data_IF_189455483581
#
_entry.id   IF_189455483581
#
_cell.length_a   1.000
_cell.length_b   1.000
_cell.length_c   1.000
_cell.angle_alpha   90.00
_cell.angle_beta   90.00
_cell.angle_gamma   90.00
#
_symmetry.space_group_name_H-M   'P 1'
#
loop_
_entity.id
_entity.type
_entity.pdbx_description
1 polymer ?
#
# COMPACT_ATOMS: atom_id res chain seq x y z
N UNK A 1 -17.32 14.18 2.87
CA UNK A 1 -16.15 13.63 3.71
C UNK A 1 -15.02 12.43 2.78
N UNK A 2 -13.82 12.16 2.53
CA UNK A 2 -13.39 11.07 1.34
C UNK A 2 -12.64 10.02 2.57
N UNK A 3 -13.06 9.30 2.75
CA UNK A 3 -12.29 8.08 2.92
C UNK A 3 -11.35 7.14 2.89
N UNK A 4 -10.24 6.90 3.80
CA UNK A 4 -9.63 6.13 3.06
C UNK A 4 -9.78 4.50 3.75
N UNK A 5 -9.91 3.90 2.99
CA UNK A 5 -9.79 1.84 3.19
C UNK A 5 -8.47 1.72 3.77
N UNK A 6 -8.26 1.32 5.12
CA UNK A 6 -6.69 0.51 5.36
C UNK A 6 -6.83 -0.80 5.74
N UNK A 7 -6.17 -1.60 4.97
CA UNK A 7 -6.22 -3.10 5.33
C UNK A 7 -4.84 -3.55 6.31
N UNK A 8 -5.03 -3.96 7.43
CA UNK A 8 -3.81 -4.34 8.27
C UNK A 8 -3.87 -5.72 8.21
N UNK A 9 -2.28 -6.25 7.59
CA UNK A 9 -2.07 -7.54 7.08
C UNK A 9 -1.40 -7.99 8.64
N UNK A 10 -1.55 -9.24 9.57
CA UNK A 10 -0.57 -10.30 10.09
C UNK A 10 -0.64 -8.77 11.14
N UNK A 11 -1.12 -8.42 11.77
CA UNK A 11 -1.22 -7.42 12.88
C UNK A 11 -0.69 -7.78 14.04
N UNK A 12 0.08 -6.82 14.50
CA UNK A 12 1.01 -6.74 16.09
C UNK A 12 -0.62 -7.07 17.25
N UNK A 13 -0.42 -7.64 18.27
CA UNK A 13 -1.78 -7.49 19.38
C UNK A 13 -2.03 -6.01 19.43
N UNK A 14 -0.55 -5.52 19.91
CA UNK A 14 -0.77 -4.57 20.54
C UNK A 14 -0.91 -3.01 20.08
N UNK A 15 -0.73 -3.06 18.78
CA UNK A 15 -1.60 -1.85 17.76
C UNK A 15 -3.51 -1.58 18.19
N UNK A 16 -4.22 -2.95 18.71
CA UNK A 16 -5.30 -2.92 18.28
C UNK A 16 -6.11 -1.74 18.90
N UNK A 17 -5.82 -0.92 20.14
CA UNK A 17 -6.29 0.59 20.67
C UNK A 17 -5.84 1.87 19.59
N UNK A 18 -5.01 1.76 18.82
CA UNK A 18 -4.96 2.49 17.65
C UNK A 18 -5.62 2.48 16.78
N UNK A 19 -6.25 1.46 16.04
CA UNK A 19 -6.91 0.83 15.34
C UNK A 19 -8.80 1.56 15.25
N UNK A 20 -8.82 1.45 16.62
CA UNK A 20 -9.63 1.86 16.88
C UNK A 20 -10.00 3.55 17.14
N UNK A 21 -8.64 3.98 17.51
CA UNK A 21 -8.56 5.39 17.76
C UNK A 21 -8.57 6.39 16.26
N UNK A 22 -8.13 5.89 15.44
CA UNK A 22 -8.09 6.44 13.87
C UNK A 22 -9.08 6.83 13.08
N UNK A 23 -10.46 6.19 13.17
CA UNK A 23 -11.48 6.74 12.69
C UNK A 23 -11.99 8.08 13.79
N UNK A 24 -11.30 7.95 15.01
CA UNK A 24 -12.12 9.47 16.09
C UNK A 24 -11.01 10.12 15.10
N UNK A 25 -10.03 10.43 15.31
CA UNK A 25 -8.65 11.51 14.76
C UNK A 25 -8.95 12.24 13.05
N UNK A 26 -10.12 11.69 12.72
CA UNK A 26 -10.36 12.13 11.57
C UNK A 26 -11.51 13.32 11.65
N UNK A 27 -11.46 13.27 12.43
CA UNK A 27 -12.53 15.12 13.00
C UNK A 27 -11.68 15.64 13.55
N UNK A 28 -10.14 15.45 14.22
CA UNK A 28 -9.51 15.90 14.48
C UNK A 28 -8.77 16.73 14.17
N UNK A 29 -8.13 15.89 12.94
CA UNK A 29 -7.35 16.58 11.76
C UNK A 29 -7.64 16.72 10.64
N UNK A 30 -9.50 16.31 10.16
CA UNK A 30 -9.71 17.57 9.47
C UNK A 30 -9.86 16.91 7.86
N UNK A 31 -9.12 15.68 7.67
CA UNK A 31 -8.93 15.61 5.98
C UNK A 31 -10.07 14.33 6.00
N UNK A 32 -9.76 12.80 5.73
CA UNK A 32 -10.07 11.62 5.76
C UNK A 32 -10.30 10.90 7.18
N UNK A 33 -11.61 10.00 6.59
CA UNK A 33 -12.34 9.27 7.35
C UNK A 33 -11.53 8.17 7.38
N UNK A 34 -10.88 7.45 8.06
CA UNK A 34 -10.02 6.29 8.27
C UNK A 34 -10.84 4.81 8.51
N UNK A 35 -10.94 4.32 7.41
CA UNK A 35 -11.70 2.77 7.93
C UNK A 35 -10.97 1.62 7.96
N UNK A 36 -10.36 1.05 8.89
CA UNK A 36 -9.65 -0.23 9.43
C UNK A 36 -10.22 -0.99 8.65
N UNK A 37 -9.75 -2.07 8.16
CA UNK A 37 -10.33 -4.01 8.08
C UNK A 37 -9.11 -4.85 8.32
N UNK A 38 -9.25 -5.89 9.11
CA UNK A 38 -8.03 -6.70 9.64
C UNK A 38 -8.41 -7.55 8.92
N UNK A 39 -7.76 -8.40 8.36
CA UNK A 39 -7.58 -9.50 7.55
C UNK A 39 -7.09 -10.82 8.63
N UNK A 40 -7.63 -11.62 8.67
CA UNK A 40 -7.51 -12.82 9.49
C UNK A 40 -5.88 -13.53 9.65
N UNK A 41 -5.27 -14.21 10.31
CA UNK A 41 -4.34 -14.81 10.00
C UNK A 41 -4.05 -15.92 9.34
N UNK A 42 -5.10 -16.59 8.89
CA UNK A 42 -5.59 -17.94 8.35
C UNK A 42 -5.01 -18.35 6.53
N UNK A 43 -3.88 -16.58 6.64
CA UNK A 43 -3.21 -16.90 5.18
C UNK A 43 -4.39 -16.14 4.40
N UNK A 44 -4.07 -15.62 3.43
CA UNK A 44 -4.34 -14.41 2.20
C UNK A 44 -4.04 -14.67 0.72
N UNK A 45 -5.34 -14.21 -0.41
CA UNK A 45 -4.53 -14.30 -1.40
C UNK A 45 -4.93 -12.98 -1.98
N UNK A 46 -4.47 -12.43 -3.91
CA UNK A 46 -5.16 -11.41 -4.20
C UNK A 46 -6.41 -11.08 -4.13
N UNK A 47 -7.50 -12.30 -3.75
CA UNK A 47 -8.98 -12.12 -4.24
C UNK A 47 -9.52 -11.29 -2.82
N UNK A 48 -8.50 -11.90 -1.53
CA UNK A 48 -9.18 -11.01 -0.66
C UNK A 48 -8.83 -10.05 -0.24
N UNK A 49 -7.56 -9.63 -0.64
CA UNK A 49 -7.22 -8.47 -0.90
C UNK A 49 -8.01 -7.28 -1.58
N UNK A 50 -8.52 -7.57 -2.78
CA UNK A 50 -9.43 -6.88 -3.72
C UNK A 50 -10.67 -7.05 -3.38
N UNK A 51 -11.15 -7.56 -2.75
CA UNK A 51 -12.73 -7.65 -2.02
C UNK A 51 -12.91 -6.40 -1.12
N UNK A 52 -11.87 -6.32 -0.93
CA UNK A 52 -11.71 -5.05 0.39
C UNK A 52 -11.75 -3.95 -0.32
N UNK A 53 -10.95 -4.39 -1.12
CA UNK A 53 -10.24 -2.84 -2.22
C UNK A 53 -9.43 -2.07 -1.52
N UNK A 54 -8.32 -2.19 -0.80
CA UNK A 54 -7.80 -1.16 0.78
C UNK A 54 -6.77 -0.19 -0.53
N UNK A 55 -6.99 0.95 0.03
CA UNK A 55 -6.30 2.16 -0.42
C UNK A 55 -4.80 2.00 0.41
N UNK A 56 -4.96 1.61 1.29
CA UNK A 56 -3.43 1.16 1.88
C UNK A 56 -3.59 -0.28 3.00
N UNK A 57 -2.63 -0.91 2.19
CA UNK A 57 -2.28 -2.02 3.49
C UNK A 57 -0.97 -1.68 4.09
N UNK A 58 -1.16 -2.05 5.44
CA UNK A 58 -0.76 -1.25 6.69
C UNK A 58 -0.13 -2.88 7.49
N UNK A 59 1.27 -3.15 7.48
CA UNK A 59 1.68 -4.35 8.42
C UNK A 59 2.10 -3.32 9.65
N UNK A 60 1.77 -4.36 10.53
CA UNK A 60 2.48 -3.81 11.82
C UNK A 60 2.97 -4.80 13.11
N UNK A 61 4.64 -4.73 12.96
CA UNK A 61 5.27 -5.70 13.72
C UNK A 61 5.23 -7.03 13.26
N UNK A 62 4.97 -7.40 11.88
CA UNK A 62 4.63 -8.91 11.65
C UNK A 62 5.63 -9.75 12.03
N UNK A 63 6.75 -9.74 11.67
CA UNK A 63 7.93 -10.64 11.96
C UNK A 63 8.37 -10.68 13.55
N UNK A 64 8.09 -9.55 14.42
CA UNK A 64 7.83 -9.64 16.03
C UNK A 64 6.46 -10.04 16.23
N UNK A 65 5.27 -10.19 15.72
CA UNK A 65 4.28 -10.95 16.44
C UNK A 65 4.58 -11.94 15.53
N UNK A 66 5.39 -13.08 16.04
CA UNK A 66 6.08 -14.47 14.88
C UNK A 66 4.58 -14.86 13.91
N UNK A 67 5.31 -13.62 13.07
CA UNK A 67 4.37 -13.74 11.53
C UNK A 67 4.89 -14.28 10.43
N UNK A 68 5.32 -15.52 9.66
CA UNK A 68 5.50 -15.29 8.26
C UNK A 68 5.25 -15.46 7.14
N UNK A 69 5.30 -14.30 6.23
CA UNK A 69 4.63 -14.05 4.88
C UNK A 69 5.22 -15.43 4.03
N UNK A 70 4.11 -16.14 3.54
CA UNK A 70 4.04 -16.92 2.57
C UNK A 70 4.33 -16.48 0.98
N UNK A 71 4.96 -17.39 0.39
CA UNK A 71 4.92 -17.07 -1.21
C UNK A 71 3.75 -16.53 -1.52
N UNK A 72 2.73 -17.16 -1.22
CA UNK A 72 1.32 -16.41 -2.27
C UNK A 72 1.01 -15.60 -1.54
N UNK A 73 1.44 -15.25 -0.45
CA UNK A 73 0.94 -13.93 0.30
C UNK A 73 1.28 -12.42 -0.09
N UNK A 74 3.17 -12.93 -0.50
CA UNK A 74 3.78 -12.51 -1.31
C UNK A 74 3.18 -11.47 -2.47
N UNK A 75 2.96 -12.45 -3.44
CA UNK A 75 2.74 -12.71 -4.94
C UNK A 75 1.40 -11.69 -5.26
N UNK A 76 0.29 -11.91 -3.97
CA UNK A 76 -0.90 -11.26 -3.81
C UNK A 76 -0.74 -10.15 -3.75
N UNK A 77 0.15 -9.72 -2.61
CA UNK A 77 0.52 -7.96 -2.41
C UNK A 77 1.09 -7.45 -3.41
N UNK A 78 2.58 -7.91 -3.76
CA UNK A 78 3.52 -7.54 -4.69
C UNK A 78 2.26 -7.00 -6.32
N UNK A 79 1.66 -8.52 -6.15
CA UNK A 79 0.57 -7.65 -7.67
C UNK A 79 -0.51 -6.44 -7.12
N UNK A 80 -0.99 -6.39 -5.91
CA UNK A 80 -2.11 -5.50 -5.33
C UNK A 80 -1.32 -4.54 -5.75
N UNK A 81 -0.54 -3.82 -5.19
CA UNK A 81 0.27 -2.34 -4.99
C UNK A 81 0.98 -2.19 -6.49
N UNK A 82 1.30 -3.19 -7.30
CA UNK A 82 1.82 -3.37 -8.16
C UNK A 82 1.20 -2.86 -9.92
N UNK A 83 -0.03 -3.91 -9.46
CA UNK A 83 -0.98 -4.04 -10.87
C UNK A 83 -2.32 -2.30 -10.53
N UNK A 84 -2.16 -1.80 -9.60
CA UNK A 84 -3.30 -1.19 -8.84
C UNK A 84 -2.82 0.47 -9.16
N UNK A 85 -3.04 1.08 -9.73
CA UNK A 85 -2.95 2.65 -9.08
C UNK A 85 -3.38 3.68 -8.07
N UNK A 86 -2.83 4.29 -7.03
CA UNK A 86 -3.09 4.67 -6.17
C UNK A 86 -3.40 4.43 -4.69
N UNK A 87 -2.39 2.91 -4.64
CA UNK A 87 -2.43 2.39 -3.84
C UNK A 87 -1.29 2.44 -2.73
N UNK A 88 -1.39 2.14 -1.47
CA UNK A 88 -0.13 2.44 -0.55
C UNK A 88 0.14 1.00 0.09
N UNK A 89 1.38 0.99 0.66
CA UNK A 89 1.88 0.00 1.96
C UNK A 89 2.56 0.72 2.92
N UNK A 90 2.24 0.34 4.02
CA UNK A 90 2.66 0.59 5.37
C UNK A 90 3.55 -0.04 6.31
N UNK A 91 4.41 -0.11 6.35
CA UNK A 91 5.06 -0.57 7.38
C UNK A 91 6.23 0.06 8.41
N UNK A 92 5.23 -0.85 9.77
CA UNK A 92 5.94 -0.56 11.04
C UNK A 92 6.98 -1.53 11.71
N UNK A 93 8.15 -1.16 12.55
CA UNK A 93 9.31 -1.71 13.62
C UNK A 93 9.74 -3.24 12.76
N UNK A 94 9.77 -4.79 13.45
CA UNK A 94 10.21 -5.67 12.65
C UNK A 94 8.96 -5.86 12.39
N UNK A 95 8.72 -5.92 10.48
CA UNK A 95 8.40 -6.07 9.40
C UNK A 95 8.86 -7.46 9.01
N UNK A 96 9.84 -7.03 8.88
CA UNK A 96 10.57 -7.63 7.67
C UNK A 96 11.45 -8.76 8.22
N UNK A 97 12.10 -9.10 9.45
CA UNK A 97 13.00 -9.45 9.88
C UNK A 97 12.81 -9.54 11.34
N UNK A 98 13.07 -10.75 12.71
CA UNK A 98 13.03 -10.80 13.58
C UNK A 98 13.36 -12.44 14.17
N UNK A 99 14.50 -12.54 14.88
CA UNK A 99 15.04 -13.28 15.82
C UNK A 99 14.80 -13.73 17.25
N UNK A 100 14.98 -14.47 17.83
CA UNK A 100 14.79 -14.40 18.92
C UNK A 100 15.43 -16.32 19.36
N UNK A 101 16.15 -16.26 20.52
CA UNK A 101 16.24 -17.61 21.37
C UNK A 101 15.57 -17.92 22.26
N UNK A 102 14.87 -18.87 22.55
CA UNK A 102 13.92 -19.33 23.37
C UNK A 102 14.31 -21.06 23.77
N UNK A 103 14.13 -21.15 24.57
CA UNK A 103 15.07 -22.91 25.10
C UNK A 103 15.88 -23.36 24.53
N UNK A 104 17.79 -22.25 23.98
CA UNK A 104 18.72 -22.92 22.84
C UNK A 104 17.76 -23.09 21.07
N UNK A 105 16.64 -23.14 21.02
CA UNK A 105 16.45 -22.69 19.76
C UNK A 105 16.13 -21.23 19.01
N UNK A 106 16.84 -21.34 18.07
CA UNK A 106 16.59 -19.79 17.57
C UNK A 106 15.57 -20.19 16.46
N UNK A 107 14.47 -18.97 17.02
CA UNK A 107 13.44 -18.76 15.98
C UNK A 107 13.63 -17.41 15.58
N UNK A 108 13.45 -18.04 13.89
CA UNK A 108 13.47 -17.13 12.90
C UNK A 108 12.28 -16.37 11.73
N UNK A 109 11.61 -15.49 11.87
CA UNK A 109 11.00 -14.84 11.02
C UNK A 109 11.40 -13.77 9.84
N UNK A 110 11.31 -14.48 8.88
CA UNK A 110 12.36 -13.92 7.81
C UNK A 110 11.03 -13.36 6.35
N UNK A 111 10.77 -11.96 6.34
CA UNK A 111 9.50 -11.11 5.62
C UNK A 111 10.28 -10.53 4.82
N UNK A 112 11.60 -10.95 4.17
CA UNK A 112 12.97 -9.51 3.99
C UNK A 112 12.71 -9.43 2.68
N UNK A 113 11.91 -10.34 1.48
CA UNK A 113 11.56 -10.53 0.30
C UNK A 113 10.38 -9.08 0.44
N UNK A 114 10.11 -8.72 1.13
CA UNK A 114 8.99 -7.52 1.15
C UNK A 114 9.88 -6.24 0.87
N UNK A 115 11.05 -6.53 1.13
CA UNK A 115 11.45 -4.96 1.54
C UNK A 115 11.81 -4.51 -0.01
N UNK A 116 12.20 -5.23 -1.54
CA UNK A 116 12.12 -4.17 -2.43
C UNK A 116 10.81 -3.66 -2.72
N UNK A 117 9.34 -3.74 -1.87
CA UNK A 117 8.24 -2.77 -1.97
C UNK A 117 9.13 -1.54 -1.58
N UNK A 118 9.62 -1.58 -0.35
CA UNK A 118 10.30 -0.51 0.71
C UNK A 118 11.13 0.92 -0.25
N UNK A 119 11.74 -0.22 -1.30
CA UNK A 119 12.90 0.50 -1.80
C UNK A 119 14.18 0.28 -1.03
N UNK A 120 14.10 -1.30 -0.12
CA UNK A 120 15.16 -1.58 0.86
C UNK A 120 15.74 -2.80 0.11
N UNK A 121 17.08 -3.36 -0.12
CA UNK A 121 17.96 -4.69 -0.85
C UNK A 121 16.81 -5.53 0.30
N UNK A 122 16.69 -6.32 -0.50
CA UNK A 122 16.24 -8.07 0.18
C UNK A 122 17.21 -8.26 1.16
N UNK A 123 18.51 -8.56 0.93
CA UNK A 123 19.72 -8.98 1.65
C UNK A 123 19.78 -7.96 2.90
N UNK A 124 19.31 -7.23 3.15
CA UNK A 124 20.07 -6.30 4.38
C UNK A 124 19.50 -7.28 5.84
N UNK A 125 20.47 -7.18 6.59
CA UNK A 125 20.67 -7.62 8.41
C UNK A 125 20.08 -6.48 8.90
N UNK A 126 19.22 -6.87 9.67
CA UNK A 126 18.63 -5.93 10.81
C UNK A 126 19.02 -6.68 12.65
N UNK A 127 18.66 -6.01 13.44
CA UNK A 127 19.30 -6.31 14.88
C UNK A 127 17.90 -5.19 15.41
N UNK A 128 17.95 -5.59 16.66
CA UNK A 128 16.79 -4.69 17.53
C UNK A 128 17.70 -3.77 18.44
N UNK A 129 17.47 -2.16 18.63
CA UNK A 129 17.80 -1.51 20.04
C UNK A 129 17.15 -1.26 20.60
N UNK A 130 16.91 -1.77 22.27
CA UNK A 130 16.33 -0.95 23.08
C UNK A 130 16.65 0.85 23.08
N UNK A 131 15.85 1.86 23.00
CA UNK A 131 16.23 2.97 23.29
C UNK A 131 15.72 4.03 24.22
N UNK A 132 15.74 5.06 25.03
CA UNK A 132 15.48 5.57 26.09
C UNK A 132 14.47 6.74 25.32
N UNK A 133 14.42 7.12 23.83
CA UNK A 133 13.62 7.98 23.81
C UNK A 133 14.42 8.03 22.24
N UNK A 134 12.52 8.44 21.24
CA UNK A 134 13.36 8.20 20.09
C UNK A 134 12.38 9.84 19.55
N UNK A 135 13.43 10.69 18.69
CA UNK A 135 12.85 11.98 18.37
C UNK A 135 13.33 12.54 16.91
N UNK A 136 12.03 11.78 16.22
CA UNK A 136 12.12 12.06 14.50
C UNK A 136 12.54 13.35 14.22
N UNK A 137 13.08 13.74 13.38
CA UNK A 137 13.33 14.69 12.97
C UNK A 137 13.30 15.03 11.36
N UNK A 138 12.49 15.68 10.48
CA UNK A 138 12.72 15.94 8.81
C UNK A 138 13.61 16.23 8.66
N UNK A 139 14.10 15.58 7.39
CA UNK A 139 15.33 15.12 6.51
C UNK A 139 15.34 16.05 4.99
N UNK A 140 14.28 16.38 4.42
CA UNK A 140 13.83 16.67 3.98
C UNK A 140 12.04 17.30 3.71
N UNK A 141 12.01 18.14 2.73
CA UNK A 141 10.44 18.06 2.60
C UNK A 141 9.34 17.56 2.58
N UNK A 142 9.67 16.34 1.90
CA UNK A 142 8.45 15.13 2.51
C UNK A 142 8.64 14.76 3.77
N UNK A 143 9.75 14.97 4.73
CA UNK A 143 9.55 14.57 6.01
C UNK A 143 8.70 15.97 7.07
N UNK A 144 9.44 17.24 6.54
CA UNK A 144 8.47 18.03 6.94
C UNK A 144 6.88 18.29 6.56
N UNK A 145 7.04 17.44 5.56
CA UNK A 145 4.61 17.99 5.26
C UNK A 145 4.50 16.78 6.43
N UNK A 146 5.29 15.61 6.24
CA UNK A 146 4.69 14.19 6.98
C UNK A 146 4.96 14.68 8.72
N UNK A 147 6.08 15.23 8.84
CA UNK A 147 6.00 15.62 10.67
C UNK A 147 5.08 17.00 10.63
N UNK A 148 4.78 17.42 10.30
CA UNK A 148 4.03 18.03 10.24
C UNK A 148 4.91 19.72 10.86
N UNK A 149 6.32 20.32 10.38
CA UNK A 149 7.49 21.09 10.50
C UNK A 149 7.77 20.76 11.78
N UNK A 150 7.45 19.81 12.53
CA UNK A 150 7.52 19.70 14.33
C UNK A 150 8.30 18.41 14.07
N UNK A 151 9.28 18.25 15.22
CA UNK A 151 10.18 17.34 15.86
C UNK A 151 8.91 16.39 16.16
N UNK A 152 9.20 15.01 15.99
CA UNK A 152 8.11 13.92 16.82
C UNK A 152 8.65 13.18 17.38
N UNK A 153 8.59 13.35 18.71
CA UNK A 153 8.81 12.35 19.75
C UNK A 153 7.59 10.76 19.82
N UNK A 154 8.58 9.97 19.67
CA UNK A 154 7.37 8.31 19.45
C UNK A 154 7.71 7.90 20.98
N UNK A 155 6.20 7.42 21.41
CA UNK A 155 6.20 6.99 23.34
C UNK A 155 5.69 5.63 22.47
N UNK A 156 5.61 4.91 21.91
CA UNK A 156 5.08 3.67 22.10
C UNK A 156 6.36 2.50 22.09
N UNK A 157 6.43 1.64 21.24
CA UNK A 157 7.62 1.14 21.33
C UNK A 157 8.94 1.66 21.44
N UNK A 158 9.47 1.82 22.39
CA UNK A 158 11.04 2.19 22.47
C UNK A 158 12.20 1.10 21.98
N UNK A 159 11.77 0.46 21.12
CA UNK A 159 12.62 -0.21 20.19
C UNK A 159 12.81 0.20 18.72
N UNK A 160 13.91 -0.04 18.11
CA UNK A 160 14.48 0.59 16.82
C UNK A 160 14.86 -0.71 16.06
N UNK A 161 14.38 -1.24 14.90
CA UNK A 161 15.19 -2.21 14.11
C UNK A 161 16.12 -1.26 13.37
N UNK A 162 17.29 -2.03 13.62
CA UNK A 162 18.54 -0.81 12.79
C UNK A 162 19.13 -2.02 11.81
N UNK A 163 20.05 -1.82 10.92
CA UNK A 163 20.92 -2.44 9.89
C UNK A 163 22.07 -2.65 10.00
N UNK A 164 22.38 -3.38 9.69
CA UNK A 164 24.11 -3.54 9.41
C UNK A 164 24.38 -2.71 8.49
N UNK A 165 25.58 -1.57 8.44
CA UNK A 165 26.36 -1.04 7.81
C UNK A 165 25.47 0.48 7.57
N UNK A 166 24.43 0.56 8.00
CA UNK A 166 23.70 1.98 8.09
C UNK A 166 22.71 2.04 7.10
N UNK A 167 21.44 2.67 7.23
CA UNK A 167 20.79 2.82 6.26
C UNK A 167 20.82 2.68 4.99
N UNK A 168 21.66 4.30 4.25
CA UNK A 168 22.06 4.50 3.42
C UNK A 168 22.83 3.67 2.19
N UNK A 169 23.15 1.92 2.93
CA UNK A 169 24.23 1.51 2.00
C UNK A 169 22.80 0.18 2.28
N UNK A 170 22.05 0.03 2.55
CA UNK A 170 20.91 -0.34 2.76
C UNK A 170 19.75 -0.24 1.36
N UNK A 171 19.34 1.22 0.87
CA UNK A 171 18.20 1.52 0.13
C UNK A 171 18.52 0.88 -1.16
N UNK A 172 17.44 1.08 -2.02
CA UNK A 172 17.48 0.86 -3.88
C UNK A 172 17.36 2.28 -4.13
N UNK A 173 16.37 2.37 -4.08
CA UNK A 173 15.45 3.62 -4.57
C UNK A 173 14.30 4.14 -3.91
N UNK A 174 14.34 3.47 -2.33
CA UNK A 174 13.86 4.47 -1.28
C UNK A 174 14.54 5.95 -1.02
N UNK A 175 14.23 6.28 0.26
CA UNK A 175 14.29 8.24 0.77
C UNK A 175 14.20 7.88 1.89
N UNK A 176 15.12 8.15 2.95
CA UNK A 176 15.12 8.53 4.30
C UNK A 176 14.35 9.83 4.39
N UNK A 177 13.42 10.18 4.58
CA UNK A 177 12.35 11.51 5.10
C UNK A 177 12.67 11.99 6.63
N UNK A 178 12.49 11.11 7.42
CA UNK A 178 12.99 11.90 8.79
C UNK A 178 13.78 10.60 9.44
N UNK A 179 14.77 10.91 10.27
CA UNK A 179 15.73 10.50 11.20
C UNK A 179 15.53 10.86 12.29
N UNK A 180 15.83 9.82 13.85
CA UNK A 180 16.63 9.99 14.49
C UNK A 180 18.17 10.03 14.89
N UNK A 181 18.77 10.43 15.07
CA UNK A 181 20.72 10.46 14.91
C UNK A 181 20.83 8.95 16.14
N UNK A 182 20.14 9.54 17.34
CA UNK A 182 20.54 8.83 18.54
C UNK A 182 20.04 7.33 18.31
N UNK A 183 19.01 7.54 18.18
CA UNK A 183 18.36 5.79 17.83
C UNK A 183 18.06 5.39 17.10
N UNK A 184 18.65 5.41 15.92
CA UNK A 184 18.84 5.27 14.15
C UNK A 184 17.61 5.23 14.20
N UNK A 185 16.33 5.70 14.67
CA UNK A 185 14.90 5.79 13.81
C UNK A 185 14.88 6.21 12.17
N UNK A 186 14.03 5.97 11.80
CA UNK A 186 13.70 6.18 10.43
C UNK A 186 12.75 5.67 9.76
N UNK A 187 12.10 6.92 9.27
CA UNK A 187 11.17 6.47 8.02
C UNK A 187 11.83 6.58 6.68
N UNK A 188 11.39 5.74 6.05
CA UNK A 188 11.44 5.46 5.06
C UNK A 188 10.81 5.36 3.60
N UNK A 189 10.66 6.53 2.54
CA UNK A 189 9.33 6.56 1.61
C UNK A 189 10.03 6.43 0.39
N UNK A 190 9.47 5.71 -0.64
CA UNK A 190 9.28 5.43 -1.97
C UNK A 190 8.09 5.81 -3.03
N UNK A 191 8.31 6.22 -3.59
CA UNK A 191 7.18 6.40 -4.49
C UNK A 191 7.12 5.52 -5.93
N UNK A 192 6.31 5.38 -6.55
CA UNK A 192 6.53 4.19 -7.85
C UNK A 192 5.44 5.28 -8.52
N UNK A 193 5.26 4.94 -9.65
CA UNK A 193 4.16 5.09 -10.60
C UNK A 193 2.72 4.49 -10.12
N UNK A 194 3.06 3.48 -9.73
CA UNK A 194 1.58 2.84 -9.21
C UNK A 194 1.32 2.82 -7.60
N UNK A 195 2.07 3.05 -7.10
CA UNK A 195 2.02 3.30 -5.21
C UNK A 195 3.28 3.59 -4.56
N UNK A 196 2.44 4.42 -3.30
CA UNK A 196 3.21 4.62 -2.46
C UNK A 196 4.00 3.78 -1.33
N UNK A 197 4.93 3.81 -1.01
CA UNK A 197 5.25 2.85 0.45
C UNK A 197 5.95 3.46 1.43
N UNK A 198 6.08 3.31 2.37
CA UNK A 198 6.78 4.07 3.95
C UNK A 198 7.07 2.78 4.74
N UNK A 199 8.14 3.34 5.39
CA UNK A 199 8.42 2.17 6.43
C UNK A 199 8.86 3.07 7.53
N UNK A 200 8.66 2.60 8.51
CA UNK A 200 8.88 3.40 9.98
C UNK A 200 9.57 2.22 10.56
N UNK A 201 10.64 2.25 11.31
CA UNK A 201 11.85 1.26 11.92
C UNK A 201 11.88 0.84 13.29
N UNK A 202 10.82 1.93 13.72
CA UNK A 202 10.28 1.70 14.97
C UNK A 202 8.46 1.82 15.38
N UNK A 203 7.92 1.11 16.49
CA UNK A 203 6.47 0.96 16.12
C UNK A 203 5.63 1.82 17.42
N UNK A 204 5.11 2.73 16.63
CA UNK A 204 4.56 4.18 17.17
C UNK A 204 2.86 3.60 17.27
N UNK A 205 2.43 2.69 17.21
CA UNK A 205 0.98 2.22 17.49
C UNK A 205 1.30 1.14 18.33
N UNK A 206 2.71 0.74 18.88
CA UNK A 206 2.40 0.13 20.08
C UNK A 206 1.93 1.05 21.42
N UNK A 207 0.77 1.02 21.52
CA UNK A 207 0.56 2.21 22.95
C UNK A 207 -0.70 1.68 23.51
N UNK A 208 -0.80 1.05 24.24
CA UNK A 208 -2.25 1.32 25.05
C UNK A 208 -2.25 3.08 26.45
N UNK A 209 -1.22 3.78 26.19
CA UNK A 209 -1.41 4.89 26.61
C UNK A 209 -2.52 5.87 25.44
N UNK A 210 -3.29 6.47 26.07
CA UNK A 210 -3.90 8.12 24.89
C UNK A 210 -3.19 8.40 24.83
N UNK A 211 -1.71 8.16 24.11
CA UNK A 211 -0.68 9.37 23.84
C UNK A 211 -1.05 9.96 21.85
N UNK A 212 -1.50 11.07 22.07
CA UNK A 212 -1.77 12.19 20.83
C UNK A 212 -0.95 12.03 19.71
N UNK A 213 0.39 12.00 19.85
CA UNK A 213 1.40 12.18 19.38
C UNK A 213 1.55 11.26 18.31
N UNK A 214 1.56 9.48 18.96
CA UNK A 214 1.76 8.31 18.41
C UNK A 214 1.00 8.30 17.13
N UNK A 215 -0.07 8.43 17.88
CA UNK A 215 -1.45 8.08 16.64
C UNK A 215 -1.83 9.07 15.94
N UNK A 216 -1.30 10.47 16.02
CA UNK A 216 -1.17 11.28 15.08
C UNK A 216 -0.08 11.24 14.09
N UNK A 217 0.94 10.65 14.13
CA UNK A 217 2.03 10.34 13.12
C UNK A 217 1.39 9.11 12.24
N UNK A 218 0.46 7.81 12.99
CA UNK A 218 0.43 6.86 11.83
C UNK A 218 -0.67 7.60 11.25
N UNK A 219 -1.63 8.48 11.83
CA UNK A 219 -2.52 8.86 10.94
C UNK A 219 -2.24 9.61 9.43
N UNK A 220 -1.40 10.48 9.78
CA UNK A 220 -0.06 10.97 9.17
C UNK A 220 0.59 10.12 8.14
N UNK A 221 1.10 9.56 8.41
CA UNK A 221 1.37 8.44 7.52
C UNK A 221 0.67 7.92 6.63
N UNK A 222 -0.63 7.70 6.81
CA UNK A 222 -1.70 6.64 6.03
C UNK A 222 -2.33 8.36 4.95
N UNK A 223 -2.57 9.19 5.43
CA UNK A 223 -3.03 10.43 4.95
C UNK A 223 -1.85 10.33 4.06
N UNK A 224 -0.93 11.01 4.28
CA UNK A 224 0.71 11.64 3.15
C UNK A 224 0.95 10.26 2.30
N UNK A 225 0.80 8.94 2.91
CA UNK A 225 0.94 7.80 1.45
C UNK A 225 -0.20 7.90 0.57
N UNK A 226 -1.56 8.30 0.92
CA UNK A 226 -2.85 7.97 0.19
C UNK A 226 -2.47 9.14 -1.02
N UNK A 227 -2.13 10.66 -0.41
CA UNK A 227 -2.44 11.41 -1.44
C UNK A 227 -1.33 11.91 -2.22
N UNK A 228 -0.08 10.93 -1.59
CA UNK A 228 1.15 11.10 -3.17
C UNK A 228 0.71 9.67 -3.88
N UNK A 229 0.37 8.82 -3.40
CA UNK A 229 -0.22 7.87 -4.66
C UNK A 229 -1.43 8.20 -5.64
N UNK A 230 -2.18 9.00 -4.65
CA UNK A 230 -3.19 9.77 -5.63
C UNK A 230 -2.88 11.03 -6.37
N UNK A 231 -1.97 11.53 -6.52
CA UNK A 231 -1.17 12.33 -7.25
C UNK A 231 -0.14 12.41 -8.10
N UNK A 232 0.11 10.84 -8.51
CA UNK A 232 1.21 10.60 -9.50
C UNK A 232 0.23 10.67 -11.15
N UNK A 233 1.30 11.21 -11.72
CA UNK A 233 0.43 11.30 -12.91
C UNK A 233 -0.43 10.37 -13.89
N UNK A 234 0.47 8.73 -13.52
CA UNK A 234 -0.38 7.72 -14.01
C UNK A 234 -1.31 7.46 -13.03
N UNK A 235 -1.68 7.47 -11.90
CA UNK A 235 -3.28 8.13 -10.77
C UNK A 235 -4.19 8.80 -11.52
N UNK A 236 -3.64 9.53 -11.98
CA UNK A 236 -4.28 11.30 -12.15
C UNK A 236 -4.86 10.72 -13.90
N UNK A 237 -4.07 10.23 -14.66
CA UNK A 237 -4.97 9.51 -15.95
C UNK A 237 -5.87 8.86 -15.61
N UNK A 238 -4.88 7.13 -15.26
CA UNK A 238 -6.26 6.30 -14.59
C UNK A 238 -7.61 6.94 -14.20
N UNK A 239 -7.77 7.64 -12.95
CA UNK A 239 -8.63 8.56 -12.98
C UNK A 239 -9.40 9.10 -13.74
N UNK A 240 -9.04 10.10 -14.74
CA UNK A 240 -9.12 11.27 -16.22
C UNK A 240 -9.87 9.71 -16.87
N UNK A 241 -9.23 8.88 -17.07
CA UNK A 241 -10.03 7.58 -17.75
C UNK A 241 -10.99 7.03 -17.25
N UNK A 242 -10.87 6.54 -15.68
CA UNK A 242 -12.16 6.34 -15.02
C UNK A 242 -13.19 7.43 -15.03
N UNK A 243 -13.33 8.23 -15.42
CA UNK A 243 -14.37 9.34 -15.73
C UNK A 243 -15.10 9.38 -16.78
N UNK A 244 -16.39 8.15 -16.50
CA UNK A 244 -17.43 7.62 -17.89
C UNK A 244 -17.28 8.69 -19.08
N UNK A 245 -17.81 9.67 -18.59
CA UNK A 245 -18.12 10.82 -19.48
C UNK A 245 -16.64 11.14 -21.12
N UNK A 246 -15.42 10.89 -20.15
CA UNK A 246 -14.14 11.52 -20.98
C UNK A 246 -14.12 9.98 -21.75
N UNK A 247 -14.38 8.72 -20.90
CA UNK A 247 -13.40 7.67 -21.71
C UNK A 247 -15.09 7.23 -22.70
N UNK A 248 -16.70 7.95 -22.84
CA UNK A 248 -17.28 7.28 -23.58
C UNK A 248 -17.38 8.20 -25.24
N UNK A 249 -16.09 9.44 -24.61
CA UNK A 249 -15.97 10.76 -25.85
C UNK A 249 -15.08 9.94 -26.74
N UNK A 250 -13.87 9.71 -25.73
CA UNK A 250 -12.91 9.13 -26.14
C UNK A 250 -13.00 7.60 -27.29
N UNK A 251 -13.91 6.86 -26.45
CA UNK A 251 -13.68 5.28 -27.33
C UNK A 251 -15.50 5.64 -28.67
N UNK A 252 -15.80 7.03 -28.40
CA UNK A 252 -16.31 7.61 -29.41
C UNK A 252 -15.76 8.56 -30.88
N UNK A 253 -14.85 8.60 -30.42
CA UNK A 253 -13.95 9.22 -31.48
C UNK A 253 -12.89 8.40 -32.30
N UNK A 254 -12.64 7.39 -32.27
CA UNK A 254 -11.67 6.34 -32.89
C UNK A 254 -10.62 6.14 -32.90
N UNK A 255 -9.99 7.56 -32.62
CA UNK A 255 -8.51 7.56 -32.18
C UNK A 255 -8.01 7.14 -31.22
N UNK A 256 -7.65 6.19 -31.22
CA UNK A 256 -6.54 5.71 -30.52
C UNK A 256 -5.45 5.82 -30.27
N UNK A 257 -4.84 6.20 -31.80
CA UNK A 257 -3.60 6.81 -31.81
C UNK A 257 -2.83 7.92 -31.06
N UNK A 258 -4.21 8.69 -31.08
CA UNK A 258 -3.82 10.67 -30.48
C UNK A 258 -3.62 9.94 -28.36
N UNK A 259 -3.92 8.63 -28.00
CA UNK A 259 -3.77 8.80 -26.45
C UNK A 259 -2.51 8.87 -26.36
N UNK A 260 -2.32 9.83 -25.11
CA UNK A 260 -1.27 9.68 -24.58
C UNK A 260 -0.60 8.36 -24.03
N UNK A 261 0.70 8.23 -24.10
CA UNK A 261 1.68 7.05 -23.60
C UNK A 261 1.49 6.25 -22.64
N UNK A 262 0.01 6.33 -22.13
CA UNK A 262 -0.13 5.80 -20.93
C UNK A 262 0.25 3.83 -21.21
N UNK A 263 0.32 3.30 -19.99
CA UNK A 263 0.80 1.63 -21.28
C UNK A 263 -0.89 1.34 -21.48
N UNK A 264 -0.90 1.20 -23.05
CA UNK A 264 -2.16 0.84 -23.64
C UNK A 264 -2.74 -0.16 -22.53
N UNK A 265 -1.77 -1.41 -22.46
CA UNK A 265 -2.56 -2.37 -21.61
C UNK A 265 -3.36 -2.73 -20.49
N UNK A 266 -3.23 -1.17 -19.64
CA UNK A 266 -3.82 -0.91 -18.66
C UNK A 266 -5.08 0.19 -19.12
N UNK A 267 -5.11 0.61 -19.55
CA UNK A 267 -5.88 1.66 -19.98
C UNK A 267 -7.35 0.75 -21.04
N UNK A 268 -6.74 -0.15 -21.97
CA UNK A 268 -7.53 -0.95 -22.21
C UNK A 268 -8.26 -2.09 -21.36
N UNK A 269 -7.69 -2.44 -20.80
CA UNK A 269 -8.07 -3.56 -19.64
C UNK A 269 -9.22 -2.95 -18.71
N UNK A 270 -9.11 -1.97 -18.49
CA UNK A 270 -10.27 -0.70 -17.89
C UNK A 270 -11.10 -0.85 -18.49
N UNK A 271 -10.96 -0.49 -19.42
CA UNK A 271 -12.41 -0.39 -21.14
C UNK A 271 -13.07 -1.66 -20.91
N UNK A 272 -12.07 -2.55 -21.36
CA UNK A 272 -12.92 -4.13 -21.32
C UNK A 272 -13.43 -4.02 -19.95
N UNK A 273 -13.01 -4.13 -18.62
CA UNK A 273 -13.75 -4.71 -17.74
C UNK A 273 -15.15 -3.82 -17.87
N UNK A 274 -15.43 -2.54 -18.09
CA UNK A 274 -16.65 -1.54 -17.95
C UNK A 274 -17.43 -1.30 -19.01
N UNK A 275 -17.15 -2.21 -19.88
CA UNK A 275 -18.05 -2.01 -21.32
C UNK A 275 -17.86 -2.86 -22.05
N UNK A 276 -19.35 -2.79 -22.56
CA UNK A 276 -19.58 -4.24 -23.64
C UNK A 276 -19.15 -3.59 -25.17
N UNK A 277 -18.44 -4.35 -25.63
CA UNK A 277 -17.72 -3.88 -27.07
C UNK A 277 -18.00 -4.89 -28.15
N UNK A 278 -18.32 -4.26 -29.25
CA UNK A 278 -18.98 -4.87 -30.70
C UNK A 278 -17.66 -6.00 -30.79
N UNK A 279 -17.99 -7.02 -31.73
CA UNK A 279 -16.93 -7.91 -32.19
C UNK A 279 -16.21 -7.24 -32.96
N UNK A 280 -16.45 -6.27 -34.04
CA UNK A 280 -15.48 -5.42 -34.45
C UNK A 280 -14.39 -4.62 -33.91
N UNK A 281 -15.22 -4.16 -33.40
CA UNK A 281 -13.82 -3.52 -32.22
C UNK A 281 -12.64 -4.51 -31.48
N UNK A 282 -13.46 -5.70 -30.78
CA UNK A 282 -12.32 -6.45 -30.05
C UNK A 282 -11.37 -7.02 -31.27
N UNK A 283 -11.87 -7.14 -32.33
CA UNK A 283 -10.81 -7.63 -33.42
C UNK A 283 -9.93 -6.44 -33.58
N UNK A 284 -10.44 -5.07 -33.70
CA UNK A 284 -9.60 -4.00 -33.80
C UNK A 284 -8.55 -4.07 -33.33
N UNK A 285 -8.99 -3.87 -31.45
CA UNK A 285 -8.18 -4.30 -30.50
C UNK A 285 -6.74 -5.40 -30.65
N UNK A 286 -7.12 -6.97 -31.57
CA UNK A 286 -6.41 -7.87 -31.33
C UNK A 286 -5.25 -7.56 -32.78
N UNK A 287 -5.98 -6.87 -33.47
CA UNK A 287 -4.83 -6.01 -35.05
C UNK A 287 -3.78 -5.62 -34.67
N UNK A 288 -4.37 -4.17 -33.58
CA UNK A 288 -3.29 -3.54 -33.20
C UNK A 288 -1.91 -3.91 -32.21
N UNK A 289 -2.06 -5.57 -31.35
CA UNK A 289 -1.16 -6.15 -30.78
C UNK A 289 -1.38 -6.60 -29.54
N UNK A 290 -2.78 -5.84 -29.07
CA UNK A 290 -3.58 -5.99 -27.23
C UNK A 290 -3.62 -7.63 -27.28
N UNK A 291 -3.19 -8.24 -26.57
CA UNK A 291 -3.11 -9.32 -26.18
C UNK A 291 -4.60 -10.12 -25.90
N UNK A 292 -4.70 -11.33 -27.12
CA UNK A 292 -5.78 -12.25 -26.79
C UNK A 292 -6.45 -12.87 -25.54
N UNK A 293 -5.68 -12.69 -24.20
CA UNK A 293 -5.77 -12.75 -23.04
C UNK A 293 -6.82 -11.71 -22.58
N UNK A 294 -6.82 -10.79 -23.01
CA UNK A 294 -7.63 -9.31 -22.46
C UNK A 294 -8.78 -9.43 -23.56
N UNK A 295 -8.53 -9.43 -24.69
CA UNK A 295 -9.64 -9.34 -25.23
C UNK A 295 -11.01 -10.72 -25.16
N UNK A 296 -10.03 -12.23 -24.65
CA UNK A 296 -10.92 -13.26 -24.27
C UNK A 296 -11.64 -12.87 -22.95
N UNK A 297 -11.03 -12.28 -22.01
CA UNK A 297 -12.26 -11.95 -20.55
C UNK A 297 -13.25 -10.75 -21.15
N UNK A 298 -13.22 -9.89 -22.33
CA UNK A 298 -14.12 -9.24 -22.96
C UNK A 298 -15.55 -10.17 -23.35
N UNK A 299 -15.04 -10.76 -24.21
CA UNK A 299 -15.87 -12.38 -24.82
C UNK A 299 -16.56 -12.86 -23.44
N UNK A 300 -15.83 -13.39 -22.25
CA UNK A 300 -16.35 -14.12 -21.32
C UNK A 300 -17.54 -13.64 -21.18
N UNK A 301 -17.70 -12.42 -20.79
CA UNK A 301 -18.93 -11.28 -20.79
C UNK A 301 -20.00 -11.34 -21.60
N UNK A 302 -19.64 -11.73 -22.45
CA UNK A 302 -20.46 -11.35 -23.57
C UNK A 302 -21.38 -12.75 -23.72
N UNK A 303 -20.71 -14.07 -23.48
CA UNK A 303 -21.18 -15.13 -23.34
C UNK A 303 -21.97 -16.07 -21.98
N UNK A 304 -21.53 -15.63 -21.03
CA UNK A 304 -22.03 -15.64 -20.12
C UNK A 304 -23.18 -14.73 -19.42
N UNK A 305 -23.67 -13.92 -19.53
CA UNK A 305 -24.77 -13.22 -19.40
C UNK A 305 -25.92 -12.81 -20.21
N UNK A 306 -25.90 -13.63 -21.89
CA UNK A 306 -26.63 -13.79 -22.68
C UNK A 306 -27.65 -14.89 -22.23
N UNK A 307 -27.77 -15.47 -21.13
CA UNK A 307 -28.90 -16.26 -20.73
C UNK A 307 -29.15 -16.12 -18.84
N UNK A 308 -30.55 -15.95 -18.63
CA UNK A 308 -31.27 -15.74 -17.21
C UNK A 308 -31.21 -13.95 -17.03
N UNK A 309 -32.21 -13.45 -17.41
CA UNK A 309 -32.63 -12.23 -17.38
C UNK A 309 -34.15 -12.23 -17.98
N UNK A 310 -35.07 -13.06 -18.21
CA UNK A 310 -36.15 -12.55 -18.93
C UNK A 310 -37.37 -12.19 -17.83
N UNK A 311 -36.94 -10.92 -17.30
CA UNK A 311 -37.87 -10.19 -16.62
C UNK A 311 -39.30 -10.01 -17.64
N UNK A 312 -40.26 -10.46 -17.44
CA UNK A 312 -41.84 -10.27 -18.46
C UNK A 312 -42.58 -9.45 -17.53
N UNK A 313 -42.89 -8.58 -17.98
CA UNK A 313 -43.97 -7.74 -17.22
C UNK A 313 -44.76 -8.41 -17.03
N UNK A 314 -45.68 -8.32 -15.84
CA UNK A 314 -47.16 -7.38 -16.17
C UNK A 314 -46.85 -6.02 -15.12
#
# INVERSE_FOLDING_TARGET
>A
MNSIKVLVLKKHPGGIHLWNKLSKLSQKYGGYKINVSILREDGFGYEDIRKVSPDVLFFSDSAGSPTVINDRELEAIQLYVTQNTGKSIIASYATFFYEETYHQTVLRYDNRKLLPLFGIKQDTQFFSIKNRSIKLKSCNKNGELLLNGINRNIQGYLSTQTVVGGWEQCLLDGTIIAQDFKSSSVIIQRTTPCYCAMYINSMPEYSDMNICCDSELVYRMITYCYKLSHSTLQTLCCQSINSTNKLKSLLKSANFEKAPSIPKHLFLSTCLHRFKFSQQKLKYFNDIGISSELTNLALFKTKKYSQTCSWKEP
#
